data_IF_200256890726
#
_entry.id   IF_200256890726
#
_cell.length_a   1.000
_cell.length_b   1.000
_cell.length_c   1.000
_cell.angle_alpha   90.00
_cell.angle_beta   90.00
_cell.angle_gamma   90.00
#
_symmetry.space_group_name_H-M   'P 1'
#
loop_
_entity.id
_entity.type
_entity.pdbx_description
1 polymer ?
#
# COMPACT_ATOMS: atom_id res chain seq x y z
N UNK A 1 14.39 -4.71 13.32
CA UNK A 1 14.85 -4.53 11.52
C UNK A 1 13.12 -4.47 11.31
N UNK A 2 12.66 -3.71 11.25
CA UNK A 2 10.87 -3.57 11.31
C UNK A 2 10.30 -2.73 10.09
N UNK A 3 10.74 -1.48 9.69
CA UNK A 3 10.66 -0.74 8.50
C UNK A 3 11.50 -1.13 7.37
N UNK A 4 12.21 -2.19 7.41
CA UNK A 4 13.09 -3.52 6.64
C UNK A 4 12.37 -3.72 6.39
N UNK A 5 10.78 -4.56 6.42
CA UNK A 5 10.01 -5.48 6.11
C UNK A 5 9.39 -4.29 5.20
N UNK A 6 8.43 -3.64 4.88
CA UNK A 6 7.72 -2.86 4.25
C UNK A 6 8.37 -2.23 3.06
N UNK A 7 9.77 -1.40 3.90
CA UNK A 7 10.86 -1.68 2.45
C UNK A 7 11.37 -2.79 1.09
N UNK A 8 11.64 -3.75 2.44
CA UNK A 8 12.03 -5.51 1.67
C UNK A 8 10.68 -5.56 0.37
N UNK A 9 9.25 -5.77 1.14
CA UNK A 9 8.40 -6.42 0.51
C UNK A 9 8.49 -5.12 -1.00
N UNK A 10 8.25 -3.83 -0.67
CA UNK A 10 8.23 -2.98 -2.34
C UNK A 10 9.37 -3.52 -2.80
N UNK A 11 10.67 -3.78 -2.30
CA UNK A 11 12.20 -3.79 -3.20
C UNK A 11 11.55 -5.40 -3.64
N UNK A 12 11.04 -6.05 -3.14
CA UNK A 12 10.88 -7.29 -3.41
C UNK A 12 10.07 -7.73 -4.88
N UNK A 13 8.60 -6.53 -4.73
CA UNK A 13 7.93 -6.74 -5.39
C UNK A 13 8.24 -5.61 -7.03
N UNK A 14 9.48 -4.61 -6.81
CA UNK A 14 9.77 -3.88 -7.80
C UNK A 14 11.05 -4.25 -8.46
N UNK A 15 12.08 -4.91 -7.70
CA UNK A 15 13.32 -4.88 -8.11
C UNK A 15 13.45 -6.43 -8.14
N UNK A 16 12.94 -7.42 -7.67
CA UNK A 16 13.27 -9.05 -7.92
C UNK A 16 12.71 -9.54 -8.64
N UNK A 17 11.02 -9.14 -9.22
CA UNK A 17 10.06 -9.93 -9.80
C UNK A 17 9.53 -11.76 -9.57
N UNK A 18 10.03 -11.26 -7.91
CA UNK A 18 9.37 -12.70 -6.97
C UNK A 18 8.63 -13.29 -7.10
N UNK A 19 8.33 -14.21 -7.10
CA UNK A 19 6.86 -15.10 -7.34
C UNK A 19 5.56 -14.49 -6.58
N UNK A 20 4.86 -13.89 -6.82
CA UNK A 20 3.62 -13.06 -6.24
C UNK A 20 2.44 -13.32 -5.57
N UNK A 21 2.89 -14.55 -4.78
CA UNK A 21 1.33 -15.36 -3.79
C UNK A 21 1.37 -14.48 -2.61
N UNK A 22 2.10 -14.31 -1.87
CA UNK A 22 2.18 -14.49 -0.18
C UNK A 22 2.78 -13.26 0.17
N UNK A 23 4.24 -12.93 -0.51
CA UNK A 23 4.77 -11.40 0.39
C UNK A 23 4.13 -10.57 -0.18
N UNK A 24 3.06 -10.34 -1.18
CA UNK A 24 2.43 -9.35 -2.33
C UNK A 24 1.08 -9.24 -1.39
N UNK A 25 0.71 -9.80 -0.50
CA UNK A 25 -0.48 -9.78 0.24
C UNK A 25 -0.79 -8.54 1.33
N UNK A 26 0.31 -8.49 1.87
CA UNK A 26 0.54 -6.85 2.90
C UNK A 26 0.82 -6.05 1.96
N UNK A 27 1.18 -5.61 1.20
CA UNK A 27 1.42 -4.79 0.16
C UNK A 27 -0.06 -4.72 -0.25
N UNK A 28 -0.43 -5.50 -1.14
CA UNK A 28 -2.12 -5.00 -1.30
C UNK A 28 -2.55 -4.82 -0.15
N UNK A 29 -2.82 -5.27 0.85
CA UNK A 29 -3.75 -4.98 2.06
C UNK A 29 -3.42 -3.32 2.42
N UNK A 30 -2.28 -2.94 2.60
CA UNK A 30 -2.06 -1.59 2.87
C UNK A 30 -2.28 -0.24 1.70
N UNK A 31 -2.23 -1.10 0.49
CA UNK A 31 -2.23 -0.41 -0.97
C UNK A 31 -3.90 -0.03 -0.97
N UNK A 32 -4.75 -1.12 -0.80
CA UNK A 32 -6.03 -1.03 -0.71
C UNK A 32 -6.52 -0.24 0.47
N UNK A 33 -6.00 -0.29 1.44
CA UNK A 33 -6.76 0.44 3.00
C UNK A 33 -6.72 1.77 2.94
N UNK A 34 -5.03 2.31 2.29
CA UNK A 34 -4.74 3.50 1.90
C UNK A 34 -6.06 3.97 0.46
N UNK A 35 -6.21 3.63 -0.38
CA UNK A 35 -7.29 3.60 -1.44
C UNK A 35 -8.35 4.13 -1.00
N UNK A 36 -8.99 3.00 0.27
CA UNK A 36 -10.28 3.33 0.61
C UNK A 36 -10.56 4.79 1.37
N UNK A 37 -9.64 5.14 1.76
CA UNK A 37 -9.78 6.66 2.22
C UNK A 37 -10.17 6.55 3.82
N UNK A 38 -10.19 5.72 4.45
CA UNK A 38 -10.17 5.49 5.84
C UNK A 38 -9.18 5.72 6.41
N UNK A 39 -8.57 7.51 7.23
CA UNK A 39 -7.48 6.83 8.29
C UNK A 39 -7.35 5.53 8.96
N UNK A 40 -8.23 5.62 9.95
CA UNK A 40 -8.72 4.60 10.89
C UNK A 40 -8.23 3.18 10.45
N UNK A 41 -8.84 2.48 9.54
CA UNK A 41 -8.36 1.60 8.88
C UNK A 41 -6.94 1.58 8.29
N UNK A 42 -6.96 2.71 7.72
CA UNK A 42 -5.36 2.16 7.36
C UNK A 42 -4.07 2.35 8.36
N UNK A 43 -4.43 3.32 9.25
CA UNK A 43 -3.36 2.95 10.90
C UNK A 43 -3.81 2.19 11.23
N UNK A 44 -5.13 1.06 11.06
CA UNK A 44 -5.20 -0.24 12.28
C UNK A 44 -4.17 -1.46 11.39
N UNK A 45 -4.15 -1.25 10.39
CA UNK A 45 -3.54 -2.16 9.05
C UNK A 45 -1.81 -1.61 9.34
N UNK A 46 -1.30 -0.23 9.17
CA UNK A 46 -0.29 -0.05 9.68
C UNK A 46 0.41 -0.41 10.86
N UNK A 47 -0.24 -0.32 11.86
CA UNK A 47 0.08 -1.02 13.25
C UNK A 47 0.84 -2.65 13.37
N UNK A 48 -0.44 -3.38 12.14
CA UNK A 48 0.18 -4.95 12.15
C UNK A 48 1.13 -5.06 11.56
N UNK A 49 2.00 -3.95 10.83
CA UNK A 49 3.66 -3.78 10.70
C UNK A 49 4.39 -3.12 11.70
N UNK A 50 3.94 -2.51 12.88
CA UNK A 50 5.09 -1.92 13.84
C UNK A 50 5.39 -0.55 12.72
N UNK A 51 4.39 0.38 12.11
CA UNK A 51 4.69 1.37 11.41
C UNK A 51 5.57 2.53 12.20
N UNK A 52 6.57 3.20 12.12
CA UNK A 52 6.63 4.32 12.68
C UNK A 52 5.97 5.52 12.25
N UNK A 53 6.18 6.51 12.91
CA UNK A 53 5.30 7.63 13.55
C UNK A 53 5.61 8.48 11.59
N UNK A 54 6.90 8.24 11.58
CA UNK A 54 6.92 9.05 10.13
C UNK A 54 6.50 7.99 9.10
N UNK A 55 6.45 6.87 9.11
CA UNK A 55 5.50 6.01 7.70
C UNK A 55 4.45 6.41 7.87
N UNK A 56 3.47 6.26 9.03
CA UNK A 56 1.89 6.30 9.17
C UNK A 56 1.41 7.73 8.44
N UNK A 57 2.50 9.09 8.77
CA UNK A 57 2.30 10.70 7.95
C UNK A 57 2.35 10.01 6.79
N UNK A 58 3.51 9.33 5.96
CA UNK A 58 3.45 9.24 4.79
C UNK A 58 2.58 8.73 3.92
N UNK A 59 1.94 7.43 4.78
CA UNK A 59 0.78 6.93 4.52
C UNK A 59 -0.76 8.18 4.57
N UNK A 60 -0.73 8.52 5.59
CA UNK A 60 -2.03 9.68 5.54
C UNK A 60 -1.74 10.66 4.34
N UNK A 61 -0.65 11.19 3.83
CA UNK A 61 -0.52 11.97 3.24
C UNK A 61 -0.94 11.64 1.45
N UNK A 62 -0.49 10.03 1.30
CA UNK A 62 -0.92 9.60 0.17
C UNK A 62 -2.29 9.35 0.22
N UNK A 63 -3.07 8.76 1.67
CA UNK A 63 -4.59 8.41 1.90
C UNK A 63 -5.43 10.19 0.95
N UNK A 64 -4.70 11.10 1.72
CA UNK A 64 -5.51 12.42 1.05
C UNK A 64 -5.72 12.98 -0.47
N UNK A 65 -4.37 12.66 -1.26
CA UNK A 65 -4.45 12.27 -2.34
C UNK A 65 -5.52 11.56 -2.53
N UNK A 66 -5.71 10.45 -2.35
CA UNK A 66 -6.65 9.56 -3.02
C UNK A 66 -7.94 10.25 -3.01
N UNK A 67 -8.03 10.76 -1.66
CA UNK A 67 -9.33 11.20 -0.77
C UNK A 67 -10.02 12.55 -1.67
N UNK A 68 -8.79 13.37 -2.42
CA UNK A 68 -9.05 14.66 -3.03
C UNK A 68 -9.30 14.08 -4.82
N UNK A 69 -8.59 13.20 -5.11
CA UNK A 69 -9.07 12.70 -6.13
C UNK A 69 -10.27 11.92 -6.86
N UNK A 70 -11.04 11.43 -5.33
CA UNK A 70 -12.60 10.63 -5.18
C UNK A 70 -12.43 9.53 -5.96
N UNK A 71 -13.28 8.80 -6.38
CA UNK A 71 -13.50 7.79 -6.78
C UNK A 71 -12.94 6.99 -8.78
N UNK A 72 -12.67 8.52 -9.25
CA UNK A 72 -11.82 8.33 -10.36
C UNK A 72 -10.08 7.91 -10.22
N UNK A 73 -10.21 8.95 -9.60
CA UNK A 73 -8.56 8.30 -9.44
C UNK A 73 -8.64 6.62 -8.36
N UNK A 74 -8.89 6.30 -7.55
CA UNK A 74 -9.12 4.98 -6.89
C UNK A 74 -9.38 4.26 -7.91
N UNK A 75 -10.58 4.02 -9.15
CA UNK A 75 -10.79 3.35 -9.76
C UNK A 75 -9.61 3.36 -11.06
N UNK A 76 -8.77 3.97 -11.28
CA UNK A 76 -7.99 4.39 -12.18
C UNK A 76 -6.64 3.74 -11.87
N UNK A 77 -5.90 3.61 -10.72
CA UNK A 77 -4.96 3.08 -9.91
C UNK A 77 -5.17 1.87 -9.32
N UNK A 78 -6.32 1.17 -9.29
CA UNK A 78 -6.85 -0.05 -9.05
C UNK A 78 -6.56 -0.78 -10.35
N UNK A 79 -6.93 -0.27 -11.28
CA UNK A 79 -6.64 -0.67 -12.48
C UNK A 79 -5.12 -0.88 -13.21
N UNK A 80 -4.39 0.21 -12.87
CA UNK A 80 -2.85 -0.17 -13.06
C UNK A 80 -2.40 -1.07 -12.13
N UNK A 81 -2.82 -0.82 -11.00
CA UNK A 81 -2.20 -1.86 -9.80
C UNK A 81 -2.60 -3.59 -10.22
N UNK A 82 -3.81 -3.51 -10.86
CA UNK A 82 -4.13 -5.18 -11.24
C UNK A 82 -3.31 -5.29 -12.92
N UNK A 83 -3.35 -4.49 -13.48
CA UNK A 83 -2.84 -4.62 -15.00
C UNK A 83 -0.95 -4.89 -14.97
N UNK A 84 -0.37 -4.55 -13.61
CA UNK A 84 0.81 -4.46 -13.44
C UNK A 84 1.35 -5.50 -13.12
N UNK A 85 0.09 -6.26 -12.63
CA UNK A 85 0.14 -7.53 -11.23
C UNK A 85 -0.06 -8.59 -12.01
N UNK A 86 -0.83 -8.50 -13.23
CA UNK A 86 -1.00 -9.55 -14.14
C UNK A 86 0.15 -10.09 -14.95
N UNK A 87 0.72 -11.72 -15.03
CA UNK A 87 1.38 -11.72 -15.78
C UNK A 87 1.59 -11.60 -17.57
#
# INVERSE_FOLDING_TARGET
MKGTLLLLALLVTGELGFQTTEACIPLFEVLTTTAFGNKEIMNAILTKFDATDGERKGFEKIQECYNEGGLKTKFLDSTVLVTSSLP
#
